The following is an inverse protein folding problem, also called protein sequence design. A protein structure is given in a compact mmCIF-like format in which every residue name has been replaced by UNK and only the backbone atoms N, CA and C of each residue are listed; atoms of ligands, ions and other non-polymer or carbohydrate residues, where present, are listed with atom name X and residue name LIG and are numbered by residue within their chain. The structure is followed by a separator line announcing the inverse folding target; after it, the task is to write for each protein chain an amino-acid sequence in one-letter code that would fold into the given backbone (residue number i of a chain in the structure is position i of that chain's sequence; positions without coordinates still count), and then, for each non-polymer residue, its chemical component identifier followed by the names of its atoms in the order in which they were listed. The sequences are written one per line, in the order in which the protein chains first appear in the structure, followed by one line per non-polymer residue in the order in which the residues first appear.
data_IF_764994246843
#
_entry.id   IF_764994246843
#
_cell.length_a   1.000
_cell.length_b   1.000
_cell.length_c   1.000
_cell.angle_alpha   90.00
_cell.angle_beta   90.00
_cell.angle_gamma   90.00
#
_symmetry.space_group_name_H-M   'P 1'
#
loop_
_entity.id
_entity.type
_entity.pdbx_description
1 polymer ?
#
# COMPACT_ATOMS: atom_id res chain seq x y z
N UNK A 1 -8.28 -19.11 -2.30
CA UNK A 1 -8.92 -18.84 -2.03
C UNK A 1 -8.52 -17.04 -2.31
N UNK A 2 -9.16 -16.52 -3.71
CA UNK A 2 -8.56 -15.33 -4.02
C UNK A 2 -9.25 -14.09 -3.58
N UNK A 3 -8.55 -13.01 -4.00
CA UNK A 3 -9.68 -11.57 -3.68
C UNK A 3 -10.64 -11.30 -4.31
N UNK A 4 -11.74 -10.81 -4.17
CA UNK A 4 -12.83 -10.29 -4.97
C UNK A 4 -12.10 -9.49 -6.35
N UNK A 5 -11.87 -8.52 -5.83
CA UNK A 5 -11.51 -7.12 -6.44
C UNK A 5 -10.61 -6.34 -5.69
N UNK A 6 -9.57 -7.27 -5.41
CA UNK A 6 -8.21 -6.43 -4.53
C UNK A 6 -7.28 -7.53 -5.65
N UNK A 7 -6.17 -6.58 -6.20
CA UNK A 7 -5.04 -6.88 -7.18
C UNK A 7 -4.32 -6.64 -5.94
N UNK A 8 -3.64 -8.45 -6.04
CA UNK A 8 -2.17 -8.20 -5.34
C UNK A 8 -0.73 -7.53 -6.06
N UNK A 9 -0.33 -6.69 -5.77
CA UNK A 9 1.19 -6.98 -6.87
C UNK A 9 1.78 -7.79 -6.82
N UNK A 10 2.42 -8.01 -7.84
CA UNK A 10 3.09 -9.35 -8.54
C UNK A 10 4.61 -8.39 -7.75
N UNK A 11 4.68 -7.47 -7.78
CA UNK A 11 6.37 -7.09 -7.60
C UNK A 11 6.95 -6.28 -6.32
N UNK A 12 6.23 -6.95 -5.21
CA UNK A 12 6.35 -6.81 -3.77
C UNK A 12 6.05 -8.16 -3.11
N UNK A 13 6.56 -8.11 -1.71
CA UNK A 13 6.75 -9.08 -0.80
C UNK A 13 5.74 -8.83 0.69
N UNK A 14 5.31 -9.53 1.05
CA UNK A 14 4.81 -9.21 2.39
C UNK A 14 5.04 -8.96 4.06
N UNK A 15 4.98 -7.75 4.43
CA UNK A 15 5.24 -8.05 5.60
C UNK A 15 5.18 -9.33 6.87
N UNK A 16 6.02 -9.66 7.34
CA UNK A 16 5.64 -10.73 8.24
C UNK A 16 6.03 -10.68 9.61
N UNK A 17 5.32 -10.89 10.84
CA UNK A 17 5.40 -10.66 12.11
C UNK A 17 5.97 -12.14 12.54
N UNK A 18 7.07 -12.22 13.46
CA UNK A 18 8.01 -12.94 14.27
C UNK A 18 6.98 -13.36 15.36
N UNK A 19 7.89 -14.39 15.72
CA UNK A 19 6.98 -15.09 17.44
C UNK A 19 7.32 -14.04 18.62
N UNK A 20 7.97 -12.99 18.60
CA UNK A 20 8.55 -12.20 19.65
C UNK A 20 7.48 -10.86 19.26
N UNK A 21 7.03 -10.67 18.30
CA UNK A 21 6.09 -9.36 17.71
C UNK A 21 6.84 -8.63 16.48
N UNK A 22 8.66 -8.96 16.45
CA UNK A 22 9.29 -8.37 15.58
C UNK A 22 8.64 -8.15 14.21
N UNK A 23 8.64 -7.17 13.52
CA UNK A 23 8.72 -7.34 12.02
C UNK A 23 9.71 -7.46 11.35
N UNK A 24 9.58 -8.91 10.29
CA UNK A 24 10.62 -8.38 8.71
C UNK A 24 9.71 -7.58 7.56
N UNK A 25 10.76 -6.43 7.39
CA UNK A 25 9.70 -5.94 6.28
C UNK A 25 10.90 -5.56 5.17
N UNK A 26 10.34 -6.16 4.05
CA UNK A 26 11.16 -6.45 2.50
C UNK A 26 11.96 -4.86 2.80
N UNK A 27 12.52 -4.93 1.30
CA UNK A 27 12.92 -4.11 0.54
C UNK A 27 11.45 -2.76 -0.23
N UNK A 28 11.31 -3.61 -0.85
CA UNK A 28 9.62 -3.45 -1.53
C UNK A 28 8.88 -4.19 -0.63
N UNK A 29 8.14 -3.76 0.44
CA UNK A 29 6.84 -4.28 0.88
C UNK A 29 5.69 -3.36 0.46
N UNK A 30 4.82 -4.20 0.08
CA UNK A 30 3.23 -3.95 0.03
C UNK A 30 2.92 -3.74 0.82
N UNK A 31 2.32 -2.63 0.65
CA UNK A 31 1.43 -1.60 1.73
C UNK A 31 -0.33 -1.73 1.35
N UNK A 32 -1.36 -2.11 1.87
CA UNK A 32 -2.62 -1.66 1.66
C UNK A 32 -2.84 -0.43 2.04
N UNK A 33 -3.75 0.29 0.75
CA UNK A 33 -4.78 1.89 1.15
C UNK A 33 -5.72 1.81 1.04
N UNK A 34 -6.50 2.60 1.17
CA UNK A 34 -7.57 2.80 1.40
C UNK A 34 -7.91 4.19 0.97
N UNK A 35 -8.09 4.05 -0.76
CA UNK A 35 -8.54 5.97 -0.84
C UNK A 35 -9.13 7.03 0.37
N UNK A 36 -10.35 6.42 0.68
CA UNK A 36 -11.06 6.88 1.55
C UNK A 36 -12.32 7.60 0.10
N UNK A 37 -12.89 8.55 1.41
CA UNK A 37 -14.38 9.00 0.47
C UNK A 37 -14.28 10.35 0.46
N UNK A 38 -15.05 10.91 -0.53
CA UNK A 38 -14.81 12.66 -0.05
C UNK A 38 -13.57 13.23 -0.85
N UNK A 39 -12.73 14.15 0.17
CA UNK A 39 -11.49 14.14 -0.32
C UNK A 39 -10.39 13.38 -0.70
N UNK A 40 -10.85 12.08 -0.02
CA UNK A 40 -9.60 10.99 -0.31
C UNK A 40 -8.70 10.84 -1.99
N UNK A 41 -9.82 10.89 -2.92
CA UNK A 41 -9.61 11.30 -4.15
C UNK A 41 -8.43 12.56 -3.91
N UNK A 42 -8.40 13.57 -3.35
CA UNK A 42 -7.67 14.33 -3.36
C UNK A 42 -6.05 14.15 -2.59
N UNK A 43 -6.32 13.83 -1.84
CA UNK A 43 -5.08 13.46 -0.71
C UNK A 43 -4.76 12.50 -0.97
N UNK A 44 -4.66 10.97 -1.03
CA UNK A 44 -4.56 9.90 -1.12
C UNK A 44 -3.29 10.03 -2.44
N UNK A 45 -3.19 10.32 -3.68
CA UNK A 45 -2.06 10.31 -4.42
C UNK A 45 -1.15 11.29 -3.94
N UNK A 46 -1.51 12.54 -3.55
CA UNK A 46 -0.40 13.34 -3.27
C UNK A 46 0.38 12.42 -1.87
N UNK A 47 -0.61 12.09 -1.01
CA UNK A 47 0.19 11.19 -0.21
C UNK A 47 1.04 10.45 -0.35
N UNK A 48 0.99 9.51 -1.51
CA UNK A 48 1.60 8.36 -1.87
C UNK A 48 2.83 8.81 -2.78
N UNK A 49 2.77 10.25 -3.49
CA UNK A 49 3.76 10.69 -4.07
C UNK A 49 4.80 11.41 -2.67
N UNK A 50 4.30 11.82 -2.15
CA UNK A 50 5.40 12.50 -0.69
C UNK A 50 6.13 11.24 -0.62
N UNK A 51 5.23 10.40 -0.06
CA UNK A 51 6.28 8.97 0.42
C UNK A 51 7.40 8.17 -0.46
N UNK A 52 6.69 7.93 -1.55
CA UNK A 52 7.62 7.49 -2.66
C UNK A 52 8.78 8.87 -2.70
N UNK A 53 8.94 9.73 -2.91
CA UNK A 53 9.77 10.52 -3.56
C UNK A 53 10.63 10.62 -1.81
N UNK A 54 10.13 10.75 -1.04
CA UNK A 54 10.88 10.75 0.44
C UNK A 54 12.03 9.17 0.84
N UNK A 55 11.36 7.91 -0.12
CA UNK A 55 11.86 6.99 0.17
C UNK A 55 12.92 6.64 -0.62
N UNK A 56 12.68 7.25 -1.88
CA UNK A 56 13.58 7.59 -3.05
C UNK A 56 14.71 8.51 -2.67
N UNK A 57 14.71 9.57 -2.29
CA UNK A 57 15.30 10.30 -1.53
C UNK A 57 16.61 9.94 -0.10
N UNK A 58 15.94 9.08 0.17
CA UNK A 58 16.71 8.54 1.22
C UNK A 58 17.56 7.11 1.10
N UNK A 59 16.62 6.14 0.11
CA UNK A 59 17.49 5.13 -0.36
C UNK A 59 17.95 4.51 -1.84
N UNK A 60 17.19 5.48 -2.38
CA UNK A 60 17.71 5.95 -3.85
C UNK A 60 16.45 4.41 -4.25
N UNK A 61 16.96 3.25 -5.22
CA UNK A 61 16.13 2.57 -5.94
C UNK A 61 16.43 1.18 -5.21
N UNK A 62 17.27 1.55 -4.09
CA UNK A 62 17.17 0.00 -2.90
C UNK A 62 15.79 0.04 -2.06
N UNK A 63 15.22 0.82 -1.92
CA UNK A 63 13.68 0.54 -1.13
C UNK A 63 12.44 1.13 -2.22
N UNK A 64 11.41 0.84 -1.32
CA UNK A 64 10.37 1.04 -2.41
C UNK A 64 8.67 1.02 -1.53
N UNK A 65 7.97 1.35 -1.98
CA UNK A 65 6.98 0.87 -1.71
C UNK A 65 6.17 0.45 -2.44
N UNK A 66 5.30 -0.94 -2.68
CA UNK A 66 4.23 -1.63 -3.38
C UNK A 66 2.86 -1.00 -3.43
N UNK A 67 2.23 -0.21 -3.72
CA UNK A 67 0.96 -0.07 -3.16
C UNK A 67 -0.30 -1.32 -3.85
N UNK A 68 -1.02 -1.45 -2.85
CA UNK A 68 -1.99 -2.34 -3.16
C UNK A 68 -3.76 -1.37 -2.76
N UNK A 69 -4.13 -1.13 -3.43
CA UNK A 69 -5.54 -0.24 -3.09
C UNK A 69 -6.36 -1.56 -2.92
N UNK A 70 -7.26 -1.50 -0.90
CA UNK A 70 -7.91 -2.16 -1.16
C UNK A 70 -8.98 -0.83 -0.53
N UNK A 71 -10.12 -1.47 -0.89
CA UNK A 71 -11.65 -0.83 -0.58
C UNK A 71 -12.71 -0.66 0.55
N UNK A 72 -13.07 0.51 1.06
CA UNK A 72 -14.26 0.43 1.89
C UNK A 72 -14.56 1.94 2.15
N UNK A 73 -15.59 2.13 2.67
CA UNK A 73 -16.90 3.05 2.34
C UNK A 73 -17.68 3.31 0.98
N UNK A 74 -17.95 4.41 0.86
CA UNK A 74 -18.64 4.61 -0.10
C UNK A 74 -17.86 3.99 -1.78
N UNK A 75 -16.81 3.82 -1.60
CA UNK A 75 -16.09 3.41 -2.98
C UNK A 75 -16.73 1.85 -2.93
N UNK A 76 -16.42 1.39 -1.50
CA UNK A 76 -16.47 0.51 -1.64
C UNK A 76 -17.98 -0.59 -2.21
N UNK A 77 -18.92 0.29 -1.69
CA UNK A 77 -20.19 0.17 -2.54
C UNK A 77 -20.53 -0.02 -3.89
N UNK A 78 -19.44 0.48 -4.79
CA UNK A 78 -19.88 0.76 -6.18
C UNK A 78 -18.17 -0.31 -6.84
N UNK A 79 -17.56 -0.94 -5.84
CA UNK A 79 -16.72 -1.62 -6.44
C UNK A 79 -17.26 -3.61 -6.50
N UNK A 80 -17.82 -3.42 -4.76
CA UNK A 80 -18.54 -4.83 -4.55
C UNK A 80 -19.70 -4.67 -5.08
#
# INVERSE_FOLDING_TARGET
MGYQKITVPADGDKITVNADLSLNVPNHPIIPYIEGDGIGVDISPVMMKVVNAAIEKAYGTKRGITWMEVYAGEKATVVY
#
